data_IF_837809910699
#
_entry.id   IF_837809910699
#
_cell.length_a   1.000
_cell.length_b   1.000
_cell.length_c   1.000
_cell.angle_alpha   90.00
_cell.angle_beta   90.00
_cell.angle_gamma   90.00
#
_symmetry.space_group_name_H-M   'P 1'
#
loop_
_entity.id
_entity.type
_entity.pdbx_description
1 polymer ?
#
# COMPACT_ATOMS: atom_id res chain seq x y z
N UNK A 1 -14.53 -13.76 -21.52
CA UNK A 1 -14.52 -12.19 -21.49
C UNK A 1 -13.04 -11.59 -22.76
N UNK A 2 -12.98 -10.97 -23.64
CA UNK A 2 -11.82 -11.24 -24.26
C UNK A 2 -10.83 -10.63 -23.34
N UNK A 3 -9.73 -11.25 -23.58
CA UNK A 3 -8.40 -11.11 -22.34
C UNK A 3 -7.68 -9.88 -22.75
N UNK A 4 -7.92 -9.33 -23.35
CA UNK A 4 -7.67 -7.67 -24.08
C UNK A 4 -8.68 -6.85 -22.92
N UNK A 5 -9.61 -7.25 -22.74
CA UNK A 5 -10.91 -6.36 -22.18
C UNK A 5 -10.23 -5.77 -20.57
N UNK A 6 -9.95 -7.38 -20.30
CA UNK A 6 -10.04 -7.55 -18.69
C UNK A 6 -8.72 -6.46 -18.66
N UNK A 7 -7.60 -6.88 -18.83
CA UNK A 7 -6.54 -5.68 -18.77
C UNK A 7 -6.84 -4.04 -19.07
N UNK A 8 -7.36 -3.99 -19.94
CA UNK A 8 -7.79 -2.68 -19.89
C UNK A 8 -8.40 -1.86 -18.93
N UNK A 9 -9.26 -2.45 -18.92
CA UNK A 9 -10.48 -2.36 -17.56
C UNK A 9 -9.73 -2.16 -16.15
N UNK A 10 -8.66 -2.81 -16.07
CA UNK A 10 -7.91 -2.75 -15.03
C UNK A 10 -6.70 -2.07 -15.26
N UNK A 11 -6.42 -1.66 -16.21
CA UNK A 11 -5.52 -0.11 -16.43
C UNK A 11 -6.50 0.99 -15.73
N UNK A 12 -7.47 1.56 -16.63
CA UNK A 12 -8.28 2.13 -16.38
C UNK A 12 -8.74 2.55 -14.96
N UNK A 13 -9.30 1.60 -14.28
CA UNK A 13 -9.64 1.37 -12.86
C UNK A 13 -8.55 2.60 -12.10
N UNK A 14 -7.43 1.28 -12.23
CA UNK A 14 -5.75 1.84 -11.43
C UNK A 14 -5.70 3.03 -12.03
N UNK A 15 -5.68 3.67 -13.00
CA UNK A 15 -5.60 5.17 -13.54
C UNK A 15 -5.82 5.93 -12.68
N UNK A 16 -7.02 6.00 -12.67
CA UNK A 16 -8.50 6.68 -12.18
C UNK A 16 -8.05 6.62 -10.60
N UNK A 17 -8.03 5.28 -10.34
CA UNK A 17 -7.43 5.37 -8.35
C UNK A 17 -6.49 5.89 -8.27
N UNK A 18 -5.23 6.28 -8.92
CA UNK A 18 -3.91 7.53 -8.58
C UNK A 18 -4.79 8.38 -8.68
N UNK A 19 -5.17 8.11 -9.73
CA UNK A 19 -6.08 10.22 -9.90
C UNK A 19 -6.11 10.47 -8.76
N UNK A 20 -7.76 9.93 -8.43
CA UNK A 20 -8.40 10.15 -6.93
C UNK A 20 -7.51 9.79 -5.53
N UNK A 21 -6.53 9.06 -5.58
CA UNK A 21 -5.73 8.97 -4.30
C UNK A 21 -4.68 10.06 -4.49
N UNK A 22 -4.80 11.09 -5.47
CA UNK A 22 -3.53 11.76 -5.42
C UNK A 22 -4.58 13.30 -5.14
N UNK A 23 -5.44 13.71 -5.39
CA UNK A 23 -6.18 14.28 -5.15
C UNK A 23 -7.02 14.60 -3.72
N UNK A 24 -7.30 13.17 -3.37
CA UNK A 24 -7.79 13.02 -1.57
C UNK A 24 -6.40 13.30 -0.94
N UNK A 25 -4.92 13.09 -0.93
CA UNK A 25 -3.81 13.06 0.08
C UNK A 25 -3.45 14.22 -0.90
N UNK A 26 -3.33 14.69 -1.62
CA UNK A 26 -2.98 16.29 -1.83
C UNK A 26 -3.91 17.45 -1.36
N UNK A 27 -5.63 16.89 -1.15
CA UNK A 27 -6.13 17.94 -0.30
C UNK A 27 -5.92 17.52 0.72
N UNK A 28 -5.60 16.54 1.71
CA UNK A 28 -5.22 16.53 2.89
C UNK A 28 -3.78 17.16 3.42
N UNK A 29 -2.86 17.18 2.79
CA UNK A 29 -1.58 18.29 2.62
C UNK A 29 -1.80 19.10 2.89
N UNK A 30 -2.65 19.28 1.87
CA UNK A 30 -2.51 20.81 1.84
C UNK A 30 -3.92 21.57 3.12
N UNK A 31 -4.43 20.72 3.36
CA UNK A 31 -5.38 21.20 4.24
C UNK A 31 -4.40 21.31 5.95
N UNK A 32 -3.61 20.71 5.87
CA UNK A 32 -2.36 20.17 7.17
C UNK A 32 -1.83 21.47 7.33
N UNK A 33 -1.34 21.86 6.25
CA UNK A 33 -0.41 22.83 5.88
C UNK A 33 -1.30 23.93 6.29
N UNK A 34 -2.46 24.39 5.54
CA UNK A 34 -3.05 25.46 5.55
C UNK A 34 -3.66 25.69 7.53
N UNK A 35 -3.85 24.33 8.13
CA UNK A 35 -4.31 24.78 9.51
C UNK A 35 -3.13 25.13 10.50
N UNK A 36 -1.76 25.01 9.89
CA UNK A 36 -0.68 24.49 10.81
C UNK A 36 -0.06 25.96 10.37
N UNK A 37 -0.45 26.65 9.50
CA UNK A 37 0.14 28.14 8.99
C UNK A 37 -0.83 29.20 9.31
N UNK A 38 -1.54 29.27 10.09
CA UNK A 38 -2.91 30.50 9.84
C UNK A 38 -2.40 31.05 11.11
N UNK A 39 -2.13 32.28 10.93
CA UNK A 39 -1.59 33.53 11.97
C UNK A 39 -2.45 33.70 12.75
N UNK A 40 -2.55 34.73 14.12
CA UNK A 40 -3.48 35.37 14.71
C UNK A 40 -4.20 36.57 14.13
N UNK A 41 -5.14 36.86 13.49
CA UNK A 41 -5.56 38.19 12.50
C UNK A 41 -5.30 38.85 13.54
N UNK A 42 -4.81 40.88 12.61
CA UNK A 42 -5.40 41.90 13.57
C UNK A 42 -6.57 41.85 14.27
N UNK A 43 -7.38 42.62 15.21
CA UNK A 43 -7.96 42.73 15.77
C UNK A 43 -9.06 43.17 14.99
N UNK A 44 -9.54 43.88 14.06
CA UNK A 44 -10.17 43.97 13.11
C UNK A 44 -11.09 42.75 12.71
N UNK A 45 -10.49 42.06 12.48
CA UNK A 45 -10.49 40.71 12.05
C UNK A 45 -11.07 39.65 13.22
N UNK A 46 -10.32 39.75 14.51
CA UNK A 46 -11.22 39.02 15.40
C UNK A 46 -12.67 39.32 15.44
N UNK A 47 -12.89 40.51 15.70
CA UNK A 47 -14.40 41.43 15.84
C UNK A 47 -14.82 40.95 15.15
N UNK A 48 -14.82 40.57 13.63
CA UNK A 48 -15.50 39.81 12.59
C UNK A 48 -15.81 38.31 12.78
N UNK A 49 -14.97 37.38 14.32
CA UNK A 49 -15.39 36.16 14.30
C UNK A 49 -13.97 35.37 13.67
N UNK A 50 -13.02 35.99 13.06
CA UNK A 50 -11.90 35.10 12.43
C UNK A 50 -11.25 35.15 13.60
N UNK A 51 -10.76 33.63 13.48
CA UNK A 51 -9.65 33.34 14.79
C UNK A 51 -8.43 32.90 13.85
N UNK A 52 -8.03 32.82 12.62
CA UNK A 52 -7.06 32.33 11.91
C UNK A 52 -7.23 33.00 10.81
N UNK A 53 -5.67 33.59 10.19
CA UNK A 53 -5.77 34.10 8.80
C UNK A 53 -4.39 34.27 7.99
N UNK A 54 -4.36 33.52 7.00
CA UNK A 54 -3.47 33.75 6.06
C UNK A 54 -3.32 34.37 4.52
N UNK A 55 -2.34 34.70 4.10
CA UNK A 55 -2.03 34.98 2.89
C UNK A 55 -1.33 34.07 2.26
N UNK A 56 -1.42 33.58 1.07
CA UNK A 56 -0.50 32.84 -0.18
C UNK A 56 -0.58 33.40 -1.26
N UNK A 57 -0.19 33.36 -2.13
CA UNK A 57 0.37 33.53 -3.87
C UNK A 57 0.54 32.16 -4.86
N UNK A 58 -0.23 32.35 -5.31
CA UNK A 58 0.05 31.08 -6.70
C UNK A 58 -1.26 31.27 -7.66
N UNK A 59 -0.26 31.23 -9.03
CA UNK A 59 -1.22 31.45 -10.50
C UNK A 59 -1.28 33.00 -10.60
N UNK A 60 -0.09 33.19 -10.05
CA UNK A 60 0.09 35.32 -10.21
C UNK A 60 -1.01 35.56 -9.81
N UNK A 61 -1.65 35.30 -8.61
CA UNK A 61 -3.03 35.95 -7.78
C UNK A 61 -2.31 35.72 -6.29
N UNK A 62 -3.13 36.48 -5.39
CA UNK A 62 -2.62 37.01 -3.89
C UNK A 62 -4.21 36.08 -3.43
N UNK A 63 -4.03 35.19 -2.51
CA UNK A 63 -5.31 34.39 -1.86
C UNK A 63 -5.29 34.68 -0.43
N UNK A 64 -6.49 35.35 0.24
CA UNK A 64 -6.54 35.37 1.56
C UNK A 64 -7.28 34.47 1.89
N UNK A 65 -7.14 33.64 3.30
CA UNK A 65 -7.82 32.67 3.81
C UNK A 65 -8.14 33.04 4.94
N UNK A 66 -9.40 33.14 5.69
CA UNK A 66 -9.85 33.33 6.87
C UNK A 66 -10.65 32.05 7.50
N UNK A 67 -10.09 31.79 9.05
CA UNK A 67 -10.62 30.85 9.48
C UNK A 67 -11.60 31.35 10.37
N UNK A 68 -13.19 30.91 10.46
CA UNK A 68 -13.90 31.41 11.89
C UNK A 68 -14.11 30.55 12.61
N UNK A 69 -13.79 31.49 13.75
CA UNK A 69 -14.13 30.29 15.20
C UNK A 69 -15.27 29.48 15.67
N UNK A 70 -16.44 30.16 15.32
CA UNK A 70 -17.97 29.16 14.72
C UNK A 70 -18.35 29.50 13.03
N UNK A 71 -18.34 30.60 12.79
CA UNK A 71 -18.94 30.57 11.81
C UNK A 71 -18.70 32.54 11.03
N UNK A 72 -18.88 32.58 9.98
CA UNK A 72 -19.36 33.68 9.39
C UNK A 72 -20.34 34.51 9.99
N UNK A 73 -20.62 36.14 9.34
CA UNK A 73 -21.73 36.49 10.28
C UNK A 73 -23.05 36.34 8.87
N UNK A 74 -22.50 35.86 7.27
CA UNK A 74 -23.19 35.31 6.54
C UNK A 74 -23.23 34.06 6.53
N UNK A 75 -23.89 33.44 6.59
CA UNK A 75 -23.48 31.64 5.95
C UNK A 75 -23.31 31.87 3.87
N UNK A 76 -22.33 31.06 3.28
CA UNK A 76 -22.61 31.73 2.04
C UNK A 76 -23.34 30.55 1.33
N UNK A 77 -23.67 30.98 0.24
CA UNK A 77 -24.56 29.97 -0.60
C UNK A 77 -24.12 28.40 -0.93
N UNK A 78 -22.85 28.93 -1.54
CA UNK A 78 -21.93 27.32 -2.05
C UNK A 78 -20.51 27.55 -1.35
N UNK A 79 -20.95 25.68 -0.48
CA UNK A 79 -19.74 25.46 0.08
C UNK A 79 -19.29 24.31 -0.56
N UNK A 80 -18.09 24.23 -0.42
CA UNK A 80 -17.29 22.99 -0.92
C UNK A 80 -17.35 21.95 0.24
N UNK A 81 -17.81 20.69 0.02
CA UNK A 81 -17.12 19.76 0.78
C UNK A 81 -16.29 18.41 0.43
N UNK A 82 -15.48 18.87 0.70
CA UNK A 82 -14.28 17.66 0.49
C UNK A 82 -14.38 16.27 0.37
N UNK A 83 -15.06 15.55 0.03
CA UNK A 83 -15.63 14.22 0.21
C UNK A 83 -15.66 13.76 -0.98
N UNK A 84 -15.32 13.65 -2.26
CA UNK A 84 -15.55 13.19 -3.60
C UNK A 84 -13.98 12.78 -4.07
N UNK A 85 -13.38 13.11 -2.81
CA UNK A 85 -12.04 12.77 -3.38
C UNK A 85 -11.34 11.79 -2.94
N UNK A 86 -12.09 11.63 -1.08
CA UNK A 86 -12.19 10.08 -0.38
C UNK A 86 -12.79 8.90 -1.15
N UNK A 87 -14.12 9.53 -1.55
CA UNK A 87 -15.26 8.65 -1.96
C UNK A 87 -14.89 7.71 -3.06
N UNK A 88 -14.31 8.65 -4.02
CA UNK A 88 -13.98 8.15 -5.32
C UNK A 88 -12.53 6.94 -5.23
N UNK A 89 -11.63 7.63 -4.43
CA UNK A 89 -10.51 6.85 -4.17
C UNK A 89 -11.27 5.49 -3.54
N UNK A 90 -11.67 5.28 -2.37
CA UNK A 90 -12.15 4.24 -2.26
C UNK A 90 -13.12 3.37 -3.07
N UNK A 91 -13.89 3.97 -3.53
CA UNK A 91 -14.25 3.19 -4.66
C UNK A 91 -13.79 2.56 -5.87
N UNK A 92 -12.64 3.46 -6.34
CA UNK A 92 -11.69 2.91 -7.16
C UNK A 92 -10.90 2.14 -6.77
N UNK A 93 -10.97 1.66 -5.64
CA UNK A 93 -9.82 0.86 -4.90
C UNK A 93 -10.13 -0.16 -4.34
N UNK A 94 -11.79 -0.45 -3.95
CA UNK A 94 -13.23 -1.18 -4.02
C UNK A 94 -12.77 -2.08 -5.22
N UNK A 95 -13.40 -1.24 -6.36
CA UNK A 95 -12.98 -1.69 -7.56
C UNK A 95 -11.98 -2.75 -7.78
N UNK A 96 -10.56 -2.08 -7.59
CA UNK A 96 -9.66 -2.97 -8.00
C UNK A 96 -9.11 -4.13 -7.22
N UNK A 97 -9.51 -4.29 -5.97
CA UNK A 97 -10.13 -5.37 -5.33
C UNK A 97 -10.73 -6.60 -5.11
N UNK A 98 -11.76 -6.16 -5.88
CA UNK A 98 -12.55 -6.98 -6.63
C UNK A 98 -12.00 -7.55 -7.98
N UNK A 99 -11.36 -6.30 -8.50
CA UNK A 99 -11.08 -6.81 -10.38
C UNK A 99 -9.82 -7.96 -10.36
N UNK A 100 -9.11 -7.62 -9.15
CA UNK A 100 -7.53 -7.97 -9.79
C UNK A 100 -7.40 -9.45 -8.45
N UNK A 101 -8.04 -8.90 -7.32
CA UNK A 101 -7.97 -9.95 -5.94
C UNK A 101 -9.06 -11.17 -5.42
N UNK A 102 -10.09 -10.76 -6.19
CA UNK A 102 -11.50 -11.47 -6.03
C UNK A 102 -11.55 -12.52 -7.41
N UNK A 103 -11.76 -11.44 -8.59
CA UNK A 103 -12.17 -12.28 -9.96
C UNK A 103 -11.04 -13.26 -9.83
N UNK A 104 -9.54 -13.07 -9.80
CA UNK A 104 -8.71 -13.57 -9.92
C UNK A 104 -8.14 -14.29 -8.58
N UNK A 105 -8.91 -14.74 -7.58
CA UNK A 105 -8.37 -14.91 -6.27
C UNK A 105 -7.11 -15.56 -6.41
N UNK A 106 -7.10 -17.32 -7.43
CA UNK A 106 -6.41 -18.07 -7.04
C UNK A 106 -5.40 -17.95 -8.13
N UNK A 107 -5.18 -16.86 -8.71
CA UNK A 107 -3.74 -16.05 -9.08
C UNK A 107 -3.24 -15.03 -8.08
N UNK A 108 -3.69 -14.09 -7.39
CA UNK A 108 -3.35 -12.82 -6.59
C UNK A 108 -3.68 -12.45 -5.28
N UNK A 109 -4.61 -13.50 -4.61
CA UNK A 109 -5.11 -13.65 -3.30
C UNK A 109 -4.77 -15.13 -3.02
N UNK A 110 -4.49 -16.46 -3.20
CA UNK A 110 -4.50 -17.78 -2.37
C UNK A 110 -3.01 -17.95 -3.13
N UNK A 111 -2.79 -18.47 -1.91
CA UNK A 111 -1.24 -19.16 -2.22
C UNK A 111 -1.46 -20.54 -1.35
N UNK A 112 -1.14 -21.54 -2.11
CA UNK A 112 -1.72 -22.89 -1.17
C UNK A 112 -0.35 -23.16 -0.51
N UNK A 113 0.46 -23.20 -0.69
CA UNK A 113 1.52 -23.37 0.50
C UNK A 113 1.65 -22.25 1.66
N UNK A 114 0.83 -21.17 1.90
CA UNK A 114 0.40 -20.60 3.32
C UNK A 114 -0.83 -21.09 3.86
N UNK A 115 -2.01 -21.30 2.51
CA UNK A 115 -3.23 -21.44 3.49
C UNK A 115 -4.34 -22.18 1.92
N UNK A 116 -4.29 -23.38 1.78
CA UNK A 116 -4.98 -24.29 0.88
C UNK A 116 -6.87 -23.74 0.87
N UNK A 117 -7.17 -22.74 -0.15
CA UNK A 117 -8.43 -22.15 0.37
C UNK A 117 -9.08 -22.02 -0.69
N UNK A 118 -10.15 -22.07 -0.89
CA UNK A 118 -11.76 -21.83 -1.72
C UNK A 118 -11.47 -20.37 -1.99
N UNK A 119 -11.84 -20.32 -3.27
CA UNK A 119 -11.95 -18.66 -3.84
C UNK A 119 -13.13 -18.03 -3.01
N UNK A 120 -14.31 -18.45 -2.64
CA UNK A 120 -15.37 -17.94 -1.61
C UNK A 120 -14.68 -17.70 -0.05
N UNK A 121 -14.20 -18.94 0.38
CA UNK A 121 -13.62 -18.73 1.40
C UNK A 121 -12.43 -17.54 1.39
N UNK A 122 -11.46 -17.38 0.18
CA UNK A 122 -10.65 -16.49 0.66
C UNK A 122 -11.46 -14.76 0.08
N UNK A 123 -11.98 -14.80 -0.79
CA UNK A 123 -12.98 -13.72 -0.60
C UNK A 123 -13.40 -13.60 0.62
N UNK A 124 -14.74 -14.50 1.40
CA UNK A 124 -15.10 -13.91 2.60
C UNK A 124 -14.45 -13.64 3.07
N UNK A 125 -13.08 -14.53 3.71
CA UNK A 125 -12.39 -13.53 4.96
C UNK A 125 -11.25 -12.16 4.34
N UNK A 126 -11.16 -12.03 3.38
CA UNK A 126 -10.66 -10.98 2.68
C UNK A 126 -11.85 -9.66 3.46
N UNK A 127 -12.86 -9.89 2.84
CA UNK A 127 -14.28 -9.01 2.99
C UNK A 127 -14.52 -8.98 4.94
N UNK A 128 -14.69 -9.89 5.02
CA UNK A 128 -14.58 -10.33 6.64
C UNK A 128 -13.41 -9.90 7.52
N UNK A 129 -12.30 -9.72 7.10
CA UNK A 129 -10.96 -8.92 7.80
C UNK A 129 -10.80 -7.75 7.58
N UNK A 130 -11.39 -6.98 6.84
CA UNK A 130 -11.68 -5.29 6.53
C UNK A 130 -12.72 -5.27 7.17
N UNK A 131 -14.19 -5.83 7.40
CA UNK A 131 -15.03 -5.17 8.10
C UNK A 131 -14.93 -5.39 9.61
N UNK A 132 -14.34 -6.26 9.60
CA UNK A 132 -13.80 -6.96 11.03
C UNK A 132 -12.80 -6.06 11.61
N UNK A 133 -11.91 -5.54 10.95
CA UNK A 133 -10.88 -4.85 11.30
C UNK A 133 -11.69 -2.84 11.54
N UNK A 134 -12.47 -2.64 10.84
CA UNK A 134 -12.75 -1.65 10.43
C UNK A 134 -13.85 -1.03 11.94
N UNK A 135 -14.55 -2.53 12.07
CA UNK A 135 -15.95 -2.76 13.53
C UNK A 135 -15.03 -3.01 14.75
N UNK A 136 -13.24 -3.06 14.89
CA UNK A 136 -13.03 -3.09 15.90
C UNK A 136 -12.11 -1.69 16.23
N UNK A 137 -11.65 -0.90 14.99
CA UNK A 137 -11.00 0.33 15.19
C UNK A 137 -12.94 1.24 15.68
N UNK A 138 -13.65 0.69 15.07
CA UNK A 138 -15.44 2.00 15.76
C UNK A 138 -15.26 1.46 17.42
N UNK A 139 -15.03 0.45 17.49
CA UNK A 139 -15.75 0.09 18.93
C UNK A 139 -14.79 0.51 19.56
N UNK A 140 -13.22 0.31 19.37
CA UNK A 140 -12.33 0.98 20.19
C UNK A 140 -12.43 2.48 20.29
N UNK A 141 -12.77 3.04 19.54
CA UNK A 141 -13.24 4.85 19.55
C UNK A 141 -14.72 4.91 20.60
N UNK A 142 -15.51 4.43 20.15
CA UNK A 142 -16.74 4.22 20.95
C UNK A 142 -16.27 3.63 22.25
N UNK A 143 -15.88 2.99 22.87
CA UNK A 143 -15.17 2.91 24.41
C UNK A 143 -13.90 3.56 24.63
N UNK A 144 -14.44 3.49 26.18
CA UNK A 144 -13.31 4.05 27.39
C UNK A 144 -11.98 4.54 27.32
N UNK A 145 -11.74 3.51 26.59
CA UNK A 145 -10.18 3.36 26.18
C UNK A 145 -10.28 5.11 25.30
N UNK A 146 -11.11 5.48 24.70
CA UNK A 146 -10.61 6.35 23.62
C UNK A 146 -10.26 7.80 24.63
N UNK A 147 -10.42 8.02 25.99
CA UNK A 147 -10.11 9.18 27.03
C UNK A 147 -8.34 8.72 27.11
N UNK A 148 -7.93 7.79 27.00
CA UNK A 148 -6.78 7.61 27.50
C UNK A 148 -5.95 7.54 26.02
N UNK A 149 -5.13 8.82 25.68
CA UNK A 149 -4.67 8.23 24.82
C UNK A 149 -3.46 7.33 24.13
N UNK A 150 -2.70 6.94 25.40
CA UNK A 150 -1.35 6.12 25.37
C UNK A 150 -1.85 4.47 25.16
N UNK A 151 -3.29 4.59 25.78
CA UNK A 151 -3.99 3.29 25.86
C UNK A 151 -4.40 2.65 24.42
N UNK A 152 -5.45 3.78 23.97
CA UNK A 152 -5.44 3.87 22.65
C UNK A 152 -5.11 3.77 21.69
N UNK A 153 -3.93 4.16 21.32
CA UNK A 153 -2.53 4.24 20.61
C UNK A 153 -1.60 3.27 20.43
N UNK A 154 -1.36 2.46 21.39
CA UNK A 154 -0.96 0.86 21.89
C UNK A 154 -1.97 -0.29 21.41
N UNK A 155 -3.17 0.17 21.67
CA UNK A 155 -4.45 -1.19 20.88
C UNK A 155 -4.76 -0.80 19.56
N UNK A 156 -4.25 0.36 19.10
CA UNK A 156 -4.96 0.35 17.50
C UNK A 156 -3.28 -0.30 16.83
N UNK A 157 -1.67 -0.17 17.51
CA UNK A 157 -0.74 -0.89 16.71
C UNK A 157 -0.75 -1.76 17.38
N UNK A 158 -1.78 -2.63 18.31
CA UNK A 158 -1.34 -4.21 18.93
C UNK A 158 -2.55 -4.78 17.80
N UNK A 159 -3.78 -4.34 17.26
CA UNK A 159 -4.62 -4.68 16.42
C UNK A 159 -3.97 -4.41 14.74
N UNK A 160 -3.16 -3.56 14.79
CA UNK A 160 -2.87 -3.50 13.43
C UNK A 160 -1.64 -4.63 13.26
N UNK A 161 -0.83 -4.87 14.44
CA UNK A 161 -0.14 -5.72 14.49
C UNK A 161 -0.81 -7.19 14.00
N UNK A 162 -1.73 -7.56 14.69
CA UNK A 162 -2.55 -8.67 14.49
C UNK A 162 -3.34 -9.00 13.04
N UNK A 163 -3.76 -7.82 12.41
CA UNK A 163 -4.37 -8.04 11.32
C UNK A 163 -3.19 -8.34 10.42
N UNK A 164 -1.88 -7.27 10.52
CA UNK A 164 -0.75 -7.31 9.42
C UNK A 164 0.05 -9.45 9.75
N UNK A 165 -0.19 -9.69 11.03
CA UNK A 165 -0.32 -11.14 10.61
C UNK A 165 -0.74 -12.33 10.40
N UNK A 166 -2.43 -11.79 10.72
CA UNK A 166 -3.45 -12.63 10.04
C UNK A 166 -3.50 -12.77 8.58
N UNK A 167 -3.83 -11.70 8.17
CA UNK A 167 -3.02 -11.33 6.47
C UNK A 167 -2.00 -12.28 5.90
N UNK A 168 -0.83 -12.53 6.41
CA UNK A 168 0.40 -12.84 6.00
C UNK A 168 0.04 -14.45 6.18
N UNK A 169 -0.65 -15.33 7.14
CA UNK A 169 -1.04 -16.53 7.58
C UNK A 169 -2.09 -16.90 6.57
N UNK A 170 -2.79 -16.49 5.85
CA UNK A 170 -4.16 -16.68 5.16
C UNK A 170 -3.92 -16.46 3.67
N UNK A 171 -3.23 -15.16 3.25
CA UNK A 171 -3.16 -14.79 1.75
C UNK A 171 -1.92 -14.99 1.58
N UNK A 172 -1.69 -14.65 0.00
CA UNK A 172 -0.30 -14.53 -0.41
C UNK A 172 0.23 -13.13 -0.18
N UNK A 173 1.82 -13.15 -0.05
CA UNK A 173 2.01 -12.45 0.36
C UNK A 173 1.62 -10.47 -0.41
N UNK A 174 1.65 -10.81 -1.69
CA UNK A 174 0.81 -9.37 -2.42
C UNK A 174 -0.56 -9.19 -1.68
N UNK A 175 -1.49 -10.47 -1.49
CA UNK A 175 -2.66 -10.00 -1.31
C UNK A 175 -2.99 -10.05 0.42
N UNK A 176 -2.14 -10.05 0.88
CA UNK A 176 -1.88 -9.40 2.34
C UNK A 176 -1.37 -8.12 2.35
N UNK A 177 -0.83 -7.60 1.58
CA UNK A 177 -0.25 -6.19 2.13
C UNK A 177 -1.05 -5.28 1.00
N UNK A 178 -2.05 -5.35 0.27
CA UNK A 178 -3.05 -4.74 -0.28
C UNK A 178 -4.45 -5.09 0.70
N UNK A 179 -4.82 -6.48 1.32
CA UNK A 179 -5.65 -6.51 2.00
C UNK A 179 -5.53 -5.25 3.34
N UNK A 180 -3.86 -5.25 4.10
CA UNK A 180 -3.83 -4.35 4.68
C UNK A 180 -4.15 -3.22 4.22
N UNK A 181 -3.96 -2.58 3.33
CA UNK A 181 -3.85 -1.18 2.56
C UNK A 181 -5.53 -1.00 2.71
N UNK A 182 -6.26 -2.03 1.75
CA UNK A 182 -7.72 -1.64 2.07
C UNK A 182 -8.65 -1.59 3.49
N UNK A 183 -7.78 -2.47 4.39
CA UNK A 183 -8.53 -1.97 5.58
C UNK A 183 -8.22 -0.69 6.04
N UNK A 184 -6.81 -0.56 5.98
CA UNK A 184 -6.40 1.67 6.20
C UNK A 184 -7.25 2.61 5.75
N UNK A 185 -7.43 2.08 4.07
CA UNK A 185 -7.64 2.93 3.58
C UNK A 185 -9.53 2.92 3.52
N UNK A 186 -10.11 1.98 4.02
CA UNK A 186 -11.39 1.70 4.17
C UNK A 186 -11.80 2.54 5.83
N UNK A 187 -11.21 2.42 6.50
CA UNK A 187 -11.11 3.22 7.90
C UNK A 187 -10.99 4.95 7.78
N UNK A 188 -9.49 5.03 6.78
CA UNK A 188 -10.03 6.67 6.36
C UNK A 188 -10.69 7.18 6.15
N UNK A 189 -11.83 6.57 4.54
CA UNK A 189 -12.92 6.63 4.34
C UNK A 189 -13.92 7.05 4.95
N UNK A 190 -13.98 5.52 6.05
CA UNK A 190 -15.37 6.06 7.04
C UNK A 190 -15.18 6.88 8.32
N UNK A 191 -14.06 7.39 8.27
CA UNK A 191 -13.53 8.18 9.27
C UNK A 191 -14.33 9.56 8.47
N UNK A 192 -14.21 10.12 7.09
CA UNK A 192 -14.70 11.33 6.46
C UNK A 192 -16.30 11.28 6.31
N UNK A 193 -16.61 10.04 5.74
CA UNK A 193 -18.79 9.56 5.77
C UNK A 193 -19.06 9.54 6.78
N UNK A 194 -18.38 8.95 7.99
CA UNK A 194 -19.17 8.80 9.28
C UNK A 194 -19.50 10.01 10.38
N UNK A 195 -17.61 10.40 10.50
CA UNK A 195 -17.76 11.46 11.53
C UNK A 195 -17.15 13.24 10.98
N UNK A 196 -16.57 12.67 9.51
CA UNK A 196 -16.34 14.62 9.36
C UNK A 196 -17.45 15.00 9.00
N UNK A 197 -17.52 14.40 7.52
CA UNK A 197 -18.98 15.17 7.04
C UNK A 197 -20.18 15.18 7.36
N UNK A 198 -20.94 14.29 8.60
CA UNK A 198 -21.94 14.67 9.16
C UNK A 198 -21.78 15.99 10.10
N UNK A 199 -19.96 15.70 10.90
CA UNK A 199 -20.31 17.00 11.90
C UNK A 199 -20.16 18.27 11.44
N UNK A 200 -19.24 18.39 10.15
CA UNK A 200 -19.23 19.60 9.76
C UNK A 200 -20.84 20.09 9.26
N UNK A 201 -21.67 19.29 8.12
CA UNK A 201 -23.14 19.51 8.21
C UNK A 201 -23.55 19.90 9.41
N UNK A 202 -23.82 18.82 10.69
CA UNK A 202 -24.30 19.59 11.57
C UNK A 202 -23.58 21.05 12.55
N UNK A 203 -22.25 21.34 12.20
CA UNK A 203 -22.13 22.61 12.62
C UNK A 203 -22.46 23.78 11.66
N UNK A 204 -22.45 23.56 10.37
CA UNK A 204 -23.01 23.88 9.06
C UNK A 204 -25.02 24.45 9.97
N UNK A 205 -25.47 23.91 9.98
CA UNK A 205 -26.49 23.87 10.46
C UNK A 205 -26.85 24.41 11.95
N UNK A 206 -26.52 24.35 12.58
CA UNK A 206 -26.12 24.89 13.77
C UNK A 206 -26.00 26.73 14.03
N UNK A 207 -24.62 26.98 13.07
CA UNK A 207 -24.33 28.59 12.39
C UNK A 207 -25.26 29.11 11.79
N UNK A 208 -26.36 28.37 10.95
CA UNK A 208 -27.38 28.90 10.08
C UNK A 208 -28.65 29.31 10.86
N UNK A 209 -28.66 28.24 11.49
CA UNK A 209 -29.66 28.69 12.76
C UNK A 209 -29.49 29.56 13.64
N UNK A 210 -28.68 30.33 13.88
CA UNK A 210 -28.26 30.96 15.00
C UNK A 210 -27.92 30.07 16.25
N UNK A 211 -28.13 29.21 16.14
CA UNK A 211 -27.51 27.71 17.36
C UNK A 211 -26.46 28.24 18.42
N UNK A 212 -26.30 28.20 19.60
CA UNK A 212 -24.90 27.89 20.11
C UNK A 212 -24.04 26.35 19.32
N UNK A 213 -23.41 26.25 18.80
CA UNK A 213 -22.37 25.74 18.21
C UNK A 213 -21.91 24.85 19.25
N UNK A 214 -21.85 23.28 19.15
CA UNK A 214 -21.97 21.90 19.93
C UNK A 214 -20.35 22.03 19.35
N UNK A 215 -19.35 22.01 20.22
CA UNK A 215 -18.11 21.26 19.69
C UNK A 215 -18.01 19.74 19.35
N UNK A 216 -18.38 19.12 19.99
CA UNK A 216 -18.09 17.83 20.13
C UNK A 216 -17.85 16.86 18.98
N UNK A 217 -18.86 17.19 17.77
CA UNK A 217 -18.67 16.59 16.27
C UNK A 217 -17.15 17.19 15.84
N UNK A 218 -17.59 18.50 16.02
CA UNK A 218 -15.86 18.88 15.58
C UNK A 218 -14.87 18.30 16.06
N UNK A 219 -14.83 18.33 17.00
CA UNK A 219 -13.41 17.83 17.70
C UNK A 219 -13.38 16.38 17.30
N UNK A 220 -14.29 15.26 17.98
CA UNK A 220 -14.33 13.81 17.21
C UNK A 220 -14.02 14.11 15.50
N UNK A 221 -14.51 15.14 14.65
CA UNK A 221 -13.69 15.20 13.29
C UNK A 221 -12.43 15.54 12.94
N UNK A 222 -12.29 16.36 13.71
CA UNK A 222 -10.45 16.77 14.18
C UNK A 222 -9.62 15.31 14.38
N UNK A 223 -10.00 14.63 15.09
CA UNK A 223 -9.51 13.56 15.70
C UNK A 223 -9.44 12.25 14.62
N UNK A 224 -10.73 12.04 13.92
CA UNK A 224 -10.07 11.32 13.17
C UNK A 224 -8.99 11.49 12.04
N UNK A 225 -9.22 12.90 11.52
CA UNK A 225 -8.74 13.86 10.79
C UNK A 225 -7.28 13.26 10.81
N UNK A 226 -6.83 13.54 12.76
CA UNK A 226 -5.63 13.04 12.83
C UNK A 226 -5.64 11.63 12.45
N UNK A 227 -6.00 10.98 12.88
CA UNK A 227 -5.57 9.20 12.13
C UNK A 227 -5.70 9.24 10.95
N UNK A 228 -6.35 9.81 9.87
CA UNK A 228 -5.96 9.64 8.28
C UNK A 228 -4.48 10.07 7.89
N UNK A 229 -4.21 11.47 8.80
CA UNK A 229 -3.18 12.00 8.68
C UNK A 229 -1.65 11.05 8.89
N UNK A 230 -1.58 10.51 10.21
CA UNK A 230 -0.85 9.24 10.32
C UNK A 230 -0.70 8.18 9.14
N UNK A 231 -2.28 7.89 8.87
CA UNK A 231 -2.41 6.73 7.72
C UNK A 231 -1.72 6.99 6.96
N UNK A 232 -1.44 8.45 6.23
CA UNK A 232 -1.83 8.54 4.69
C UNK A 232 -0.11 8.22 4.03
N UNK A 233 1.07 8.17 4.75
CA UNK A 233 2.27 7.63 3.93
C UNK A 233 1.91 6.03 4.37
N UNK A 234 2.13 5.10 5.26
CA UNK A 234 1.91 4.15 5.43
C UNK A 234 0.52 3.49 4.12
N UNK A 235 -0.14 4.19 3.97
CA UNK A 235 -1.15 3.33 2.82
C UNK A 235 -0.60 3.79 1.19
N UNK A 236 -0.38 4.78 1.26
CA UNK A 236 0.67 4.91 -0.31
C UNK A 236 1.64 4.04 -0.50
N UNK A 237 2.79 3.57 0.76
CA UNK A 237 3.15 2.63 0.34
C UNK A 237 2.77 1.58 0.05
N UNK A 238 1.94 1.13 0.95
CA UNK A 238 1.14 0.00 0.67
C UNK A 238 0.55 -0.43 -0.89
N UNK A 239 0.23 0.71 -1.41
CA UNK A 239 0.04 0.49 -2.88
C UNK A 239 0.75 0.25 -3.76
N UNK A 240 2.24 1.00 -3.56
CA UNK A 240 3.20 0.53 -4.52
C UNK A 240 4.23 -0.79 -4.04
N UNK A 241 3.91 -1.46 -2.86
CA UNK A 241 4.41 -2.78 -2.33
C UNK A 241 4.85 -3.82 -3.14
N UNK A 242 3.53 -4.40 -3.99
CA UNK A 242 3.68 -5.30 -4.77
C UNK A 242 4.81 -5.24 -6.33
N UNK A 243 5.52 -3.88 -6.24
CA UNK A 243 6.59 -4.23 -6.77
C UNK A 243 8.15 -4.85 -6.44
N UNK A 244 8.14 -4.85 -4.97
CA UNK A 244 9.21 -4.95 -4.35
C UNK A 244 9.12 -7.00 -3.24
N UNK A 245 9.77 -7.65 -4.28
CA UNK A 245 9.02 -8.95 -3.98
C UNK A 245 9.54 -9.35 -2.64
N UNK A 246 11.13 -8.83 -2.35
CA UNK A 246 11.57 -8.71 -1.02
C UNK A 246 10.98 -8.29 0.40
N UNK A 247 9.62 -7.60 0.08
CA UNK A 247 8.90 -7.08 1.61
C UNK A 247 8.14 -8.08 1.91
N UNK A 248 7.82 -9.14 0.54
CA UNK A 248 6.08 -9.46 1.33
C UNK A 248 6.47 -11.12 0.97
N UNK A 249 7.49 -11.52 0.55
CA UNK A 249 8.24 -12.76 0.33
C UNK A 249 8.96 -13.63 1.31
N UNK A 250 9.59 -12.08 2.18
CA UNK A 250 10.49 -12.94 3.16
C UNK A 250 9.26 -13.82 4.28
N UNK A 251 10.01 -14.86 4.75
CA UNK A 251 9.45 -15.31 6.07
C UNK A 251 8.86 -14.90 7.04
N UNK A 252 9.39 -13.41 7.82
CA UNK A 252 8.43 -12.31 8.34
C UNK A 252 8.74 -11.24 7.86
N UNK A 253 7.72 -11.62 6.41
CA UNK A 253 6.52 -10.33 5.53
C UNK A 253 5.50 -9.78 6.58
N UNK A 254 4.90 -10.09 7.83
CA UNK A 254 4.12 -9.30 8.79
C UNK A 254 5.05 -8.28 9.68
N UNK A 255 6.08 -9.09 9.95
CA UNK A 255 7.18 -7.65 11.03
C UNK A 255 7.66 -6.69 9.99
N UNK A 256 7.65 -6.86 9.15
CA UNK A 256 8.25 -6.07 7.75
C UNK A 256 7.53 -4.87 7.44
N UNK A 257 6.12 -5.60 7.21
CA UNK A 257 4.59 -5.34 7.49
C UNK A 257 4.13 -3.57 8.02
N UNK A 258 4.77 -4.77 9.78
CA UNK A 258 4.77 -3.52 10.74
C UNK A 258 5.69 -2.66 10.93
N UNK A 259 6.77 -2.86 10.06
CA UNK A 259 7.87 -1.60 10.61
C UNK A 259 7.40 -0.67 9.59
N UNK A 260 7.11 -1.47 8.30
CA UNK A 260 6.94 0.02 7.14
C UNK A 260 5.97 0.77 7.13
N UNK A 261 4.40 0.18 8.20
CA UNK A 261 3.85 1.03 9.12
C UNK A 261 4.34 1.96 9.49
N UNK A 262 4.60 1.65 10.76
CA UNK A 262 5.23 2.74 11.62
C UNK A 262 6.17 3.33 11.21
N UNK A 263 6.91 3.32 10.86
CA UNK A 263 8.00 3.74 9.76
C UNK A 263 7.79 5.67 9.16
N UNK A 264 6.79 5.00 8.25
CA UNK A 264 5.97 5.51 7.47
C UNK A 264 5.10 6.82 8.43
N UNK A 265 4.32 6.13 9.42
CA UNK A 265 3.58 7.00 10.17
C UNK A 265 4.34 7.75 11.35
N UNK A 266 5.71 7.59 11.73
CA UNK A 266 6.71 8.11 12.47
C UNK A 266 7.55 9.29 11.43
N UNK A 267 7.36 9.17 10.17
CA UNK A 267 8.07 9.92 9.07
C UNK A 267 7.31 11.30 9.46
N UNK A 268 5.67 10.44 9.09
CA UNK A 268 4.64 12.11 8.83
C UNK A 268 4.35 12.50 10.10
N UNK A 269 4.64 11.90 11.53
CA UNK A 269 4.92 13.11 12.33
C UNK A 269 5.78 13.68 12.86
N UNK A 270 7.47 13.62 12.35
CA UNK A 270 8.05 14.66 12.11
C UNK A 270 7.89 16.29 11.10
N UNK A 271 6.82 15.46 10.02
CA UNK A 271 6.18 16.49 9.15
C UNK A 271 5.59 17.47 9.57
N UNK A 272 4.31 16.89 10.48
CA UNK A 272 3.50 17.20 11.68
C UNK A 272 3.78 18.38 12.32
N UNK A 273 4.98 17.82 13.07
CA UNK A 273 5.50 18.73 13.93
C UNK A 273 6.24 19.78 13.21
N UNK A 274 6.71 19.96 12.38
CA UNK A 274 7.61 20.67 11.28
C UNK A 274 6.46 21.92 10.64
N UNK A 275 5.59 21.33 10.45
CA UNK A 275 4.39 22.45 10.20
C UNK A 275 3.52 23.52 11.32
N UNK A 276 3.72 22.78 12.40
CA UNK A 276 3.56 23.94 13.91
C UNK A 276 4.61 24.36 14.32
N UNK A 277 5.77 24.54 13.58
CA UNK A 277 6.79 25.47 13.89
C UNK A 277 8.13 24.52 14.77
N UNK A 278 7.47 23.34 14.82
CA UNK A 278 8.49 22.56 15.75
C UNK A 278 9.26 21.14 14.97
N UNK A 279 10.33 22.25 15.05
CA UNK A 279 12.17 21.44 14.39
C UNK A 279 12.69 20.46 15.22
N UNK A 280 11.90 19.26 14.51
CA UNK A 280 13.04 18.70 15.78
C UNK A 280 13.64 16.93 14.76
N UNK A 281 14.43 17.25 13.66
CA UNK A 281 15.45 16.64 12.77
C UNK A 281 15.60 15.50 13.22
N UNK A 282 15.63 14.94 14.87
CA UNK A 282 16.05 13.35 14.52
C UNK A 282 15.03 12.27 14.72
N UNK A 283 13.48 12.96 14.34
CA UNK A 283 12.56 12.20 14.06
C UNK A 283 12.98 11.69 12.76
N UNK A 284 13.11 12.52 11.48
CA UNK A 284 13.07 12.11 10.20
C UNK A 284 14.23 11.41 9.98
N UNK A 285 15.45 12.23 10.82
CA UNK A 285 16.50 10.73 11.18
C UNK A 285 16.49 9.61 11.61
N UNK A 286 15.82 9.58 12.16
CA UNK A 286 15.64 8.00 12.84
C UNK A 286 14.91 7.23 12.51
N UNK A 287 13.79 7.90 11.98
CA UNK A 287 12.61 7.04 10.65
C UNK A 287 13.46 6.82 8.99
N UNK A 288 14.65 7.65 8.69
CA UNK A 288 15.04 7.49 7.61
C UNK A 288 16.36 6.02 8.12
N UNK A 289 17.10 6.06 9.30
CA UNK A 289 17.56 5.17 9.75
C UNK A 289 16.90 3.85 9.75
N UNK A 290 16.18 3.92 10.50
CA UNK A 290 14.99 2.64 10.53
C UNK A 290 15.03 1.81 9.01
N UNK A 291 14.60 2.95 7.70
CA UNK A 291 14.19 2.48 6.61
C UNK A 291 15.91 2.03 6.12
N UNK A 292 16.95 2.40 6.37
CA UNK A 292 18.19 2.38 5.62
C UNK A 292 18.41 0.48 6.57
N UNK A 293 18.40 0.31 7.77
CA UNK A 293 18.64 -0.79 8.58
C UNK A 293 17.69 -1.99 7.81
N UNK A 294 16.41 -1.14 7.87
CA UNK A 294 15.43 -2.33 7.34
C UNK A 294 15.97 -2.73 6.03
N UNK A 295 16.40 -1.72 5.16
CA UNK A 295 16.25 -2.13 3.78
C UNK A 295 17.88 -2.90 3.68
N UNK A 296 18.98 -2.61 4.67
CA UNK A 296 20.51 -3.22 4.50
C UNK A 296 20.05 -4.93 5.20
N UNK A 297 19.30 -4.75 6.38
CA UNK A 297 18.52 -6.29 6.57
C UNK A 297 18.10 -6.66 6.02
N UNK A 298 17.04 -6.54 4.84
CA UNK A 298 16.41 -7.56 4.15
C UNK A 298 17.58 -8.26 2.77
N UNK A 299 18.65 -6.83 2.10
CA UNK A 299 19.54 -6.95 1.84
C UNK A 299 20.65 -8.08 2.08
N UNK A 300 21.29 -8.03 3.07
CA UNK A 300 21.70 -8.79 3.45
C UNK A 300 21.11 -10.36 4.01
N UNK A 301 19.96 -10.57 4.68
CA UNK A 301 19.49 -11.94 4.24
C UNK A 301 19.49 -12.73 3.07
N UNK A 302 18.80 -12.15 1.95
CA UNK A 302 18.47 -12.31 0.64
C UNK A 302 20.46 -12.59 -0.06
N UNK A 303 21.38 -11.75 0.64
CA UNK A 303 22.96 -12.27 0.17
C UNK A 303 22.88 -13.55 0.83
N UNK A 304 22.91 -13.51 2.01
CA UNK A 304 23.37 -14.73 2.73
C UNK A 304 22.78 -16.20 1.98
N UNK A 305 21.50 -16.04 1.56
CA UNK A 305 20.46 -16.69 0.89
C UNK A 305 21.09 -17.38 -0.31
N UNK A 306 21.42 -15.98 -1.10
CA UNK A 306 22.61 -16.57 -1.98
C UNK A 306 23.82 -17.19 -1.98
N UNK A 307 24.61 -16.26 -1.31
CA UNK A 307 25.88 -17.44 -0.88
C UNK A 307 25.85 -18.88 -0.49
N UNK A 308 24.80 -19.49 0.46
CA UNK A 308 24.67 -20.52 0.82
C UNK A 308 24.21 -21.31 -0.52
N UNK A 309 23.18 -20.82 -1.53
CA UNK A 309 23.11 -21.87 -2.23
C UNK A 309 24.07 -21.82 -3.50
N UNK A 310 25.05 -21.26 -3.69
CA UNK A 310 25.82 -21.07 -4.32
C UNK A 310 27.22 -22.16 -3.90
N UNK A 311 27.10 -21.97 -2.74
CA UNK A 311 28.43 -23.15 -2.25
C UNK A 311 27.92 -24.09 -1.97
N UNK A 312 26.36 -24.76 -2.14
CA UNK A 312 26.12 -25.83 -2.45
C UNK A 312 25.87 -26.42 -3.98
N UNK A 313 26.14 -25.54 -4.84
CA UNK A 313 26.21 -25.38 -6.41
C UNK A 313 27.77 -26.25 -6.80
N UNK A 314 28.81 -25.92 -6.03
CA UNK A 314 30.28 -26.21 -6.43
C UNK A 314 30.71 -27.56 -6.36
N UNK A 315 29.65 -28.34 -5.94
CA UNK A 315 30.17 -29.80 -5.91
C UNK A 315 30.37 -30.86 -7.05
N UNK A 316 29.50 -30.59 -8.27
CA UNK A 316 29.41 -31.46 -9.09
C UNK A 316 29.55 -30.82 -10.21
N UNK A 317 30.60 -30.78 -11.39
CA UNK A 317 30.76 -30.22 -12.57
C UNK A 317 31.70 -31.56 -13.04
N UNK A 318 31.75 -32.46 -14.32
CA UNK A 318 32.05 -32.77 -15.32
C UNK A 318 31.78 -32.38 -16.94
N UNK A 319 32.58 -32.04 -17.38
CA UNK A 319 32.56 -31.16 -19.17
C UNK A 319 32.64 -32.14 -20.11
N UNK A 320 31.56 -31.90 -21.21
CA UNK A 320 32.66 -32.08 -22.68
C UNK A 320 31.33 -31.84 -23.62
N UNK A 321 31.60 -30.98 -24.61
CA UNK A 321 31.32 -31.50 -25.79
C UNK A 321 30.47 -30.14 -26.98
N UNK A 322 31.01 -29.25 -27.84
CA UNK A 322 29.84 -28.32 -28.45
C UNK A 322 29.56 -29.34 -29.80
N UNK A 323 28.14 -29.14 -29.83
CA UNK A 323 27.78 -28.89 -31.05
C UNK A 323 25.68 -28.45 -30.89
N UNK A 324 25.35 -27.32 -31.39
CA UNK A 324 23.69 -27.15 -31.07
C UNK A 324 24.21 -27.08 -29.54
N UNK A 325 22.57 -26.50 -28.72
CA UNK A 325 22.88 -26.47 -27.54
C UNK A 325 23.65 -26.84 -26.39
N UNK A 326 24.24 -26.97 -25.40
CA UNK A 326 24.99 -27.90 -24.45
C UNK A 326 23.88 -28.21 -23.70
N UNK A 327 24.65 -29.36 -23.31
CA UNK A 327 23.34 -29.98 -22.37
C UNK A 327 22.65 -29.41 -21.32
N UNK A 328 23.95 -28.53 -20.94
CA UNK A 328 23.27 -27.75 -19.71
C UNK A 328 22.41 -26.48 -19.92
N UNK A 329 22.45 -26.19 -21.35
CA UNK A 329 21.39 -25.13 -22.23
C UNK A 329 20.57 -26.08 -21.74
N UNK A 330 20.07 -27.16 -22.63
CA UNK A 330 18.89 -27.96 -23.08
C UNK A 330 18.53 -28.05 -21.40
N UNK A 331 19.34 -28.29 -20.62
CA UNK A 331 18.29 -28.35 -18.95
C UNK A 331 17.95 -27.31 -18.78
N UNK A 332 18.40 -26.49 -18.80
CA UNK A 332 17.94 -24.89 -18.04
C UNK A 332 16.46 -24.93 -18.93
N UNK A 333 16.76 -24.85 -20.54
CA UNK A 333 15.80 -24.23 -21.46
C UNK A 333 14.42 -25.54 -20.86
N UNK A 334 14.52 -26.57 -20.85
CA UNK A 334 13.83 -27.88 -20.12
C UNK A 334 12.42 -27.17 -19.17
N UNK A 335 13.72 -26.45 -18.08
CA UNK A 335 12.90 -26.01 -17.02
C UNK A 335 12.11 -24.72 -17.13
N UNK A 336 12.55 -23.86 -18.13
CA UNK A 336 12.37 -22.43 -17.98
C UNK A 336 11.02 -22.84 -19.05
N UNK A 337 11.07 -23.80 -20.01
CA UNK A 337 9.74 -24.15 -20.96
C UNK A 337 8.71 -24.96 -19.57
N UNK A 338 8.62 -25.04 -19.34
CA UNK A 338 8.31 -26.11 -18.46
C UNK A 338 7.72 -24.98 -17.58
N UNK A 339 8.63 -24.55 -16.98
CA UNK A 339 8.08 -23.60 -15.94
C UNK A 339 7.84 -22.05 -15.91
N UNK A 340 8.31 -21.84 -16.92
CA UNK A 340 8.37 -20.06 -17.27
C UNK A 340 7.20 -19.82 -18.16
N UNK A 341 7.55 -20.31 -19.62
CA UNK A 341 7.09 -19.92 -20.95
C UNK A 341 5.67 -20.00 -21.06
N UNK A 342 4.43 -20.53 -19.95
CA UNK A 342 3.65 -20.14 -20.06
C UNK A 342 3.18 -19.03 -20.16
N UNK A 343 3.82 -18.80 -19.35
CA UNK A 343 3.54 -16.69 -19.03
C UNK A 343 4.32 -16.09 -19.71
N UNK A 344 5.45 -16.61 -19.85
CA UNK A 344 6.96 -15.63 -20.22
C UNK A 344 7.33 -16.28 -21.67
N UNK A 345 6.03 -15.87 -23.05
CA UNK A 345 6.28 -16.27 -24.20
C UNK A 345 5.97 -15.16 -25.19
N UNK A 346 6.30 -15.42 -26.28
CA UNK A 346 5.56 -14.17 -27.59
C UNK A 346 4.04 -14.99 -27.61
N UNK A 347 3.49 -16.10 -27.35
CA UNK A 347 2.62 -16.34 -27.34
C UNK A 347 2.23 -17.25 -26.05
N UNK A 348 1.91 -16.35 -24.92
CA UNK A 348 1.75 -17.20 -23.55
C UNK A 348 0.25 -18.23 -23.76
N UNK A 349 0.65 -18.84 -22.58
CA UNK A 349 -1.23 -19.87 -22.86
C UNK A 349 -1.46 -19.87 -21.64
N UNK A 350 -1.15 -19.35 -20.42
CA UNK A 350 -2.05 -18.90 -19.37
C UNK A 350 -3.19 -18.06 -19.35
N UNK A 351 -3.83 -18.88 -18.54
CA UNK A 351 -5.62 -18.11 -18.56
C UNK A 351 -5.37 -17.07 -17.78
N UNK A 352 -4.56 -16.36 -16.79
CA UNK A 352 -4.06 -14.87 -16.46
C UNK A 352 -3.35 -13.98 -17.27
N UNK A 353 -2.20 -14.39 -17.81
CA UNK A 353 -1.19 -13.68 -18.11
C UNK A 353 -1.55 -14.00 -20.14
N UNK A 354 -2.28 -12.76 -20.57
CA UNK A 354 -1.84 -12.72 -22.28
C UNK A 354 -1.25 -12.11 -22.80
N UNK A 355 -0.54 -11.71 -22.31
CA UNK A 355 1.16 -10.87 -22.92
C UNK A 355 2.18 -10.94 -21.60
N UNK A 356 3.55 -11.65 -22.17
CA UNK A 356 4.31 -11.80 -21.24
C UNK A 356 4.30 -10.63 -20.15
N UNK A 357 4.44 -10.72 -18.68
CA UNK A 357 3.91 -9.85 -18.07
C UNK A 357 6.17 -9.19 -17.71
N UNK A 358 5.95 -7.73 -17.96
CA UNK A 358 7.02 -7.07 -17.82
C UNK A 358 7.74 -7.16 -19.59
N UNK A 359 7.08 -7.92 -20.07
CA UNK A 359 7.36 -7.83 -21.54
C UNK A 359 9.04 -8.69 -21.73
N UNK A 360 9.02 -9.81 -20.78
CA UNK A 360 10.20 -10.92 -20.56
C UNK A 360 9.66 -11.77 -21.50
N UNK A 361 9.67 -12.33 -22.73
CA UNK A 361 9.51 -13.47 -23.25
C UNK A 361 10.39 -14.63 -22.99
N UNK A 362 10.48 -15.82 -22.85
CA UNK A 362 12.08 -16.20 -22.47
C UNK A 362 11.79 -17.80 -23.82
N UNK A 363 11.72 -18.02 -24.68
CA UNK A 363 11.01 -18.78 -25.99
C UNK A 363 12.32 -19.28 -26.62
N UNK A 364 13.35 -19.01 -26.45
CA UNK A 364 14.29 -18.72 -27.27
C UNK A 364 15.95 -18.84 -25.87
N UNK A 365 16.94 -19.44 -26.35
CA UNK A 365 18.07 -19.53 -25.36
C UNK A 365 18.59 -18.19 -25.00
N UNK A 366 18.86 -17.18 -26.45
CA UNK A 366 19.13 -15.34 -26.70
C UNK A 366 18.41 -14.79 -25.58
N UNK A 367 16.89 -15.30 -25.72
CA UNK A 367 15.72 -14.50 -24.81
C UNK A 367 16.49 -15.13 -22.94
N UNK A 368 16.42 -16.23 -22.76
CA UNK A 368 17.16 -16.93 -21.31
C UNK A 368 18.16 -16.36 -20.66
N UNK A 369 19.40 -16.15 -22.04
CA UNK A 369 20.69 -15.45 -21.58
C UNK A 369 20.58 -13.91 -21.22
N UNK A 370 19.83 -13.21 -21.79
CA UNK A 370 19.98 -12.12 -21.93
C UNK A 370 19.03 -12.03 -20.39
N UNK A 371 17.89 -12.36 -19.63
CA UNK A 371 17.16 -12.22 -18.64
C UNK A 371 18.14 -12.86 -17.48
N UNK A 372 19.12 -13.70 -17.66
CA UNK A 372 19.99 -14.91 -16.71
C UNK A 372 19.87 -14.28 -15.72
N UNK A 373 20.21 -13.16 -15.19
CA UNK A 373 20.40 -12.66 -13.90
C UNK A 373 19.29 -12.84 -13.06
N UNK A 374 18.15 -12.05 -13.52
CA UNK A 374 17.07 -11.84 -13.80
C UNK A 374 15.80 -12.92 -13.68
N UNK A 375 15.85 -13.94 -14.04
CA UNK A 375 15.57 -15.47 -13.72
C UNK A 375 16.12 -15.90 -12.09
N UNK A 376 17.28 -15.93 -12.14
CA UNK A 376 18.03 -16.56 -11.11
C UNK A 376 17.44 -15.61 -9.89
N UNK A 377 17.42 -14.16 -9.89
CA UNK A 377 16.78 -13.64 -8.78
C UNK A 377 15.20 -13.56 -8.34
N UNK A 378 14.60 -13.90 -9.52
CA UNK A 378 13.44 -14.25 -9.27
C UNK A 378 12.56 -15.47 -9.08
N UNK A 379 13.39 -16.60 -9.72
CA UNK A 379 12.92 -17.72 -9.00
C UNK A 379 13.69 -18.03 -8.44
N UNK A 380 14.86 -18.38 -7.80
CA UNK A 380 15.40 -18.98 -7.11
C UNK A 380 15.75 -17.75 -6.12
N UNK A 381 16.18 -16.30 -6.01
CA UNK A 381 16.76 -15.69 -4.71
C UNK A 381 15.27 -15.16 -4.22
N UNK A 382 13.90 -14.46 -4.52
CA UNK A 382 12.71 -13.92 -4.05
C UNK A 382 11.91 -14.80 -4.29
N UNK A 383 11.72 -16.17 -4.96
CA UNK A 383 11.09 -17.35 -5.42
C UNK A 383 9.82 -16.97 -5.14
N UNK A 384 10.06 -15.42 -6.34
CA UNK A 384 8.23 -14.91 -6.57
C UNK A 384 7.75 -15.03 -7.87
N UNK A 385 8.80 -16.26 -9.02
CA UNK A 385 8.08 -16.65 -9.83
C UNK A 385 9.05 -18.34 -10.13
N UNK A 386 7.77 -19.10 -10.43
CA UNK A 386 6.84 -18.93 -11.07
C UNK A 386 5.83 -18.19 -10.28
N UNK A 387 4.87 -17.40 -11.22
CA UNK A 387 3.83 -16.27 -10.51
C UNK A 387 2.90 -17.46 -9.10
N UNK A 388 2.98 -16.99 -7.81
CA UNK A 388 2.31 -17.76 -6.75
C UNK A 388 2.64 -19.45 -6.71
N UNK A 389 3.82 -19.56 -7.88
CA UNK A 389 4.48 -20.99 -7.88
C UNK A 389 3.85 -21.84 -8.52
N UNK A 390 2.71 -21.18 -9.51
CA UNK A 390 1.58 -21.75 -10.65
C UNK A 390 1.77 -23.29 -10.96
N UNK A 391 3.17 -22.92 -11.60
CA UNK A 391 3.61 -24.39 -12.22
C UNK A 391 4.62 -25.03 -11.83
N UNK A 392 4.83 -24.93 -10.26
CA UNK A 392 4.62 -26.03 -9.11
C UNK A 392 6.50 -26.18 -9.44
N UNK A 393 7.49 -25.35 -9.80
CA UNK A 393 8.86 -25.31 -10.26
C UNK A 393 9.02 -26.09 -8.29
N UNK A 394 9.70 -26.91 -8.93
CA UNK A 394 10.61 -27.58 -7.43
C UNK A 394 12.00 -26.66 -6.65
N UNK A 395 12.37 -27.19 -5.88
CA UNK A 395 13.53 -26.61 -5.24
C UNK A 395 14.79 -27.34 -5.68
N UNK A 396 14.54 -28.25 -5.94
CA UNK A 396 15.68 -29.12 -6.97
C UNK A 396 15.73 -28.24 -8.73
N UNK A 397 15.03 -27.91 -9.16
CA UNK A 397 14.50 -26.82 -10.33
C UNK A 397 15.74 -25.90 -10.28
N UNK A 398 15.25 -25.31 -9.05
CA UNK A 398 15.39 -23.76 -8.91
C UNK A 398 16.84 -23.75 -8.68
N UNK A 399 17.30 -24.96 -8.58
CA UNK A 399 18.78 -25.21 -7.49
C UNK A 399 19.76 -25.66 -8.87
N UNK A 400 18.99 -26.44 -9.82
CA UNK A 400 19.45 -26.80 -11.36
C UNK A 400 20.01 -25.30 -12.10
N UNK A 401 18.85 -24.06 -11.79
CA UNK A 401 18.60 -22.65 -12.56
C UNK A 401 20.03 -21.93 -12.30
N UNK A 402 20.32 -22.17 -10.87
CA UNK A 402 21.02 -21.57 -9.96
C UNK A 402 22.69 -22.31 -10.67
N UNK A 403 22.62 -23.20 -10.28
CA UNK A 403 23.95 -23.90 -11.00
C UNK A 403 24.41 -23.04 -12.59
N UNK A 404 23.43 -23.53 -13.44
CA UNK A 404 23.44 -23.46 -14.97
C UNK A 404 23.38 -22.35 -15.52
N UNK A 405 23.16 -21.07 -14.68
CA UNK A 405 23.00 -20.26 -15.27
C UNK A 405 24.03 -18.79 -14.73
N UNK A 406 24.51 -19.49 -13.49
CA UNK A 406 25.22 -18.73 -12.92
C UNK A 406 27.05 -18.82 -13.69
N UNK A 407 27.06 -19.18 -14.05
CA UNK A 407 28.20 -19.64 -14.67
C UNK A 407 28.23 -18.83 -15.94
N UNK A 408 29.09 -17.48 -16.66
CA UNK A 408 29.01 -17.16 -17.55
C UNK A 408 29.00 -17.29 -19.48
#
# INVERSE_FOLDING_TARGET
>A
MWPQLYEWLALFIKWFHVIAGIAWIGASFYFVWLDNNLKTPPDWKKQKGIKGDLWAVHGGGFYEVAKYQVGPEKMPEKLHWFKWEAYSTWISGTLLLFWIYYLRADAYLIDPQIMALSTTQAIALGVGGITLGFALYEGLLRSPITNKPLLLSLSLVIIGALFCYGFTQVFSGRGAFIHMGALIGTIMVANVWIKIIPGQKQMVAQVSAGETVDPAPGLEAKRRSVHNNYLTLPVIFLMISNHYPMIYQHSHSWLILCALIGLSAWIRHFFNLKHQGVHKPAIIVSGATGLLLLAVFLSWSQAKSNAQALASASTEISVEGESSMSEQQRQVMSIVQQRCATCHSRMPTDDTFSAAPGGVNLDTWQDIERWRVRIIERSVVTKDMPFLNKTQITESERQSLQQLLAQP
#
